data_IF_820837229563
#
_entry.id   IF_820837229563
#
_cell.length_a   1.000
_cell.length_b   1.000
_cell.length_c   1.000
_cell.angle_alpha   90.00
_cell.angle_beta   90.00
_cell.angle_gamma   90.00
#
_symmetry.space_group_name_H-M   'P 1'
#
loop_
_entity.id
_entity.type
_entity.pdbx_description
1 polymer ?
#
# COMPACT_ATOMS: atom_id res chain seq x y z
N UNK A 1 -36.61 40.31 10.61
CA UNK A 1 -36.59 39.43 10.72
C UNK A 1 -35.25 38.55 11.21
N UNK A 2 -35.60 38.12 12.83
CA UNK A 2 -33.93 38.16 13.48
C UNK A 2 -33.83 36.40 13.39
N UNK A 3 -32.80 36.15 12.65
CA UNK A 3 -32.19 34.79 12.16
C UNK A 3 -31.74 34.17 13.30
N UNK A 4 -32.02 33.21 13.56
CA UNK A 4 -31.62 32.31 15.14
C UNK A 4 -30.75 31.94 15.00
N UNK A 5 -29.30 31.77 15.84
CA UNK A 5 -28.19 30.88 15.96
C UNK A 5 -28.44 29.49 15.24
N UNK A 6 -29.31 28.34 15.61
CA UNK A 6 -29.34 27.48 15.06
C UNK A 6 -29.93 27.54 13.37
N UNK A 7 -30.13 28.38 13.18
CA UNK A 7 -30.73 28.11 11.48
C UNK A 7 -29.64 29.07 10.66
N UNK A 8 -28.59 29.89 11.47
CA UNK A 8 -27.10 30.29 10.68
C UNK A 8 -26.34 29.30 10.65
N UNK A 9 -26.38 28.07 12.14
CA UNK A 9 -25.06 26.76 12.01
C UNK A 9 -25.89 26.16 10.77
N UNK A 10 -27.18 25.88 10.63
CA UNK A 10 -27.76 24.58 9.60
C UNK A 10 -27.18 25.48 8.06
N UNK A 11 -26.71 26.91 7.98
CA UNK A 11 -27.07 27.51 6.95
C UNK A 11 -25.15 27.26 6.69
N UNK A 12 -24.33 27.17 7.59
CA UNK A 12 -22.82 27.30 6.99
C UNK A 12 -22.83 25.60 7.31
N UNK A 13 -22.82 24.85 7.78
CA UNK A 13 -22.53 23.62 7.22
C UNK A 13 -22.46 22.94 5.61
N UNK A 14 -23.55 23.27 5.10
CA UNK A 14 -23.24 22.99 3.51
C UNK A 14 -22.40 23.97 2.77
N UNK A 15 -21.67 25.28 3.27
CA UNK A 15 -20.39 25.96 3.06
C UNK A 15 -19.23 25.20 3.37
N UNK A 16 -19.37 24.99 4.39
CA UNK A 16 -18.06 24.14 5.13
C UNK A 16 -17.73 22.74 4.63
N UNK A 17 -18.66 22.23 4.07
CA UNK A 17 -19.35 20.71 3.51
C UNK A 17 -18.14 20.91 2.04
N UNK A 18 -18.71 22.27 1.59
CA UNK A 18 -18.11 22.15 0.05
C UNK A 18 -16.72 22.87 0.21
N UNK A 19 -16.21 23.43 0.92
CA UNK A 19 -15.10 24.03 0.93
C UNK A 19 -14.25 22.76 1.53
N UNK A 20 -14.40 22.29 2.32
CA UNK A 20 -14.02 20.61 2.67
C UNK A 20 -13.09 20.01 1.49
N UNK A 21 -14.31 19.70 0.61
CA UNK A 21 -14.49 18.69 -0.59
C UNK A 21 -13.09 19.83 -1.61
N UNK A 22 -13.55 21.33 -1.62
CA UNK A 22 -12.76 21.58 -2.73
C UNK A 22 -11.80 21.65 -2.53
N UNK A 23 -10.95 21.75 -0.96
CA UNK A 23 -9.94 22.00 -0.06
C UNK A 23 -9.14 20.20 -0.73
N UNK A 24 -10.00 19.59 -0.20
CA UNK A 24 -9.14 18.12 -0.34
C UNK A 24 -8.99 17.59 -1.59
N UNK A 25 -9.71 17.85 -2.86
CA UNK A 25 -9.47 17.84 -3.93
C UNK A 25 -8.18 18.00 -4.03
N UNK A 26 -7.35 19.00 -3.74
CA UNK A 26 -6.23 19.98 -4.27
C UNK A 26 -5.14 18.56 -3.50
N UNK A 27 -4.87 17.84 -3.17
CA UNK A 27 -4.37 17.11 -2.78
C UNK A 27 -4.18 15.57 -3.58
N UNK A 28 -3.38 15.58 -4.28
CA UNK A 28 -3.31 14.14 -4.96
C UNK A 28 -3.31 12.88 -4.27
N UNK A 29 -3.56 12.08 -4.89
CA UNK A 29 -3.93 10.65 -4.35
C UNK A 29 -2.76 9.85 -4.76
N UNK A 30 -1.37 9.95 -4.34
CA UNK A 30 0.17 9.51 -4.75
C UNK A 30 0.33 8.18 -4.40
N UNK A 31 -0.98 7.42 -3.96
CA UNK A 31 -0.94 6.20 -3.50
C UNK A 31 -1.36 5.24 -4.49
N UNK A 32 -1.74 6.13 -5.47
CA UNK A 32 -2.50 5.40 -6.66
C UNK A 32 -1.62 5.24 -7.99
N UNK A 33 -0.14 5.31 -7.68
CA UNK A 33 0.90 5.05 -8.38
C UNK A 33 1.20 3.97 -8.17
N UNK A 34 1.07 3.62 -6.87
CA UNK A 34 1.77 2.23 -6.20
C UNK A 34 0.78 1.06 -6.10
N UNK A 35 -0.21 1.83 -5.71
CA UNK A 35 -1.77 0.52 -5.30
C UNK A 35 -2.90 0.51 -6.19
N UNK A 36 -3.47 -0.39 -6.33
CA UNK A 36 -4.76 -0.21 -7.40
C UNK A 36 -5.77 -0.11 -6.05
N UNK A 37 -6.38 0.66 -6.46
CA UNK A 37 -7.58 0.97 -5.35
C UNK A 37 -9.12 0.25 -5.76
N UNK A 38 -10.08 0.03 -4.83
CA UNK A 38 -10.80 -0.46 -5.09
C UNK A 38 -11.82 -0.65 -4.53
N UNK A 39 -13.45 -0.84 -4.50
CA UNK A 39 -14.46 -0.35 -3.54
C UNK A 39 -14.90 -1.99 -2.38
N UNK A 40 -15.56 -1.70 -1.56
CA UNK A 40 -15.44 -2.58 -0.91
C UNK A 40 -17.11 -2.35 0.10
N UNK A 41 -18.11 -3.11 -0.01
CA UNK A 41 -19.10 -3.20 0.83
C UNK A 41 -19.07 -3.66 2.09
N UNK A 42 -17.19 -4.55 2.34
CA UNK A 42 -17.66 -5.40 3.69
C UNK A 42 -16.65 -4.65 4.61
N UNK A 43 -16.70 -5.48 5.69
CA UNK A 43 -15.31 -4.78 7.23
C UNK A 43 -14.32 -5.21 6.96
N UNK A 44 -13.97 -6.56 5.87
CA UNK A 44 -12.72 -6.79 5.39
C UNK A 44 -12.75 -7.25 3.95
N UNK A 45 -11.78 -7.48 3.40
CA UNK A 45 -11.57 -7.93 2.25
C UNK A 45 -10.55 -9.63 1.99
N UNK A 46 -10.36 -10.37 1.48
CA UNK A 46 -9.47 -11.60 1.82
C UNK A 46 -9.17 -11.85 -0.04
N UNK A 47 -8.16 -12.01 -0.01
CA UNK A 47 -7.47 -12.14 -1.14
C UNK A 47 -6.47 -13.89 -0.81
N UNK A 48 -6.88 -14.71 -1.83
CA UNK A 48 -6.58 -15.99 -1.71
C UNK A 48 -5.50 -16.10 -3.45
N UNK A 49 -4.12 -16.23 -2.84
CA UNK A 49 -3.07 -16.69 -3.86
C UNK A 49 -3.44 -17.95 -4.23
N UNK A 50 -3.53 -18.13 -5.88
CA UNK A 50 -3.34 -19.30 -6.17
C UNK A 50 -2.07 -19.74 -6.67
N UNK A 51 -1.30 -21.27 -6.79
CA UNK A 51 -0.03 -20.94 -7.12
C UNK A 51 0.14 -21.17 -8.27
N UNK A 52 -0.35 -21.33 -9.41
CA UNK A 52 -0.41 -21.62 -11.12
C UNK A 52 -0.03 -22.93 -11.42
N UNK A 53 0.19 -23.44 -12.23
CA UNK A 53 1.00 -24.10 -12.96
C UNK A 53 2.13 -24.33 -13.12
N UNK A 54 3.30 -25.49 -13.14
CA UNK A 54 4.55 -26.08 -12.99
C UNK A 54 4.70 -25.82 -15.09
N UNK A 55 6.09 -26.23 -15.05
CA UNK A 55 6.54 -26.27 -16.52
C UNK A 55 5.82 -27.49 -16.80
N UNK A 56 5.23 -27.48 -18.26
CA UNK A 56 4.84 -27.87 -19.01
C UNK A 56 6.23 -29.06 -19.92
N UNK A 57 5.27 -30.18 -19.76
CA UNK A 57 6.50 -31.65 -20.15
C UNK A 57 6.42 -31.67 -21.34
N UNK A 58 7.39 -32.10 -22.08
CA UNK A 58 7.64 -32.50 -23.45
C UNK A 58 6.59 -33.69 -23.74
N UNK A 59 5.31 -33.85 -25.08
CA UNK A 59 4.67 -35.30 -24.65
C UNK A 59 5.17 -36.16 -26.01
N UNK A 60 5.68 -37.20 -25.70
CA UNK A 60 6.00 -38.25 -27.01
C UNK A 60 4.38 -38.66 -27.61
N UNK A 61 4.94 -38.98 -28.94
CA UNK A 61 3.67 -39.76 -29.53
C UNK A 61 3.07 -40.81 -28.85
N UNK A 62 1.86 -40.66 -28.86
CA UNK A 62 1.23 -42.39 -27.96
C UNK A 62 1.14 -42.22 -26.80
N UNK A 63 1.63 -40.72 -26.05
CA UNK A 63 1.63 -41.04 -24.43
C UNK A 63 0.30 -39.66 -24.20
N UNK A 64 -0.11 -40.46 -22.95
CA UNK A 64 -1.46 -39.22 -22.16
C UNK A 64 -0.27 -38.40 -21.92
N UNK A 65 -1.69 -37.20 -22.41
CA UNK A 65 -1.39 -35.86 -21.37
C UNK A 65 -0.77 -35.78 -19.91
N UNK A 66 0.07 -35.06 -19.73
CA UNK A 66 0.35 -35.27 -18.11
C UNK A 66 -0.59 -33.67 -17.37
N UNK A 67 -1.37 -33.87 -16.50
CA UNK A 67 -2.30 -33.20 -16.06
C UNK A 67 -1.67 -32.56 -14.39
N UNK A 68 -1.57 -31.49 -14.34
CA UNK A 68 -0.61 -30.36 -13.05
C UNK A 68 -2.75 -30.00 -12.52
N UNK A 69 -1.63 -29.70 -10.82
CA UNK A 69 -3.29 -28.80 -10.22
C UNK A 69 -2.61 -27.67 -9.71
N UNK A 70 -3.34 -26.34 -10.20
CA UNK A 70 -3.21 -25.08 -9.31
C UNK A 70 -3.62 -25.80 -7.45
N UNK A 71 -2.74 -25.10 -6.41
CA UNK A 71 -3.18 -25.19 -5.48
C UNK A 71 -3.18 -23.30 -4.70
N UNK A 72 -3.99 -23.59 -3.74
CA UNK A 72 -3.83 -22.35 -2.66
C UNK A 72 -2.69 -22.02 -1.83
N UNK A 73 -2.51 -20.94 -1.83
CA UNK A 73 -1.12 -21.08 -1.32
C UNK A 73 -1.31 -20.19 0.42
N UNK A 74 -1.53 -18.87 0.29
CA UNK A 74 -1.81 -18.25 1.35
C UNK A 74 -2.95 -17.18 0.83
N UNK A 75 -3.72 -16.96 2.33
CA UNK A 75 -4.72 -15.70 1.97
C UNK A 75 -4.31 -14.40 2.89
N UNK A 76 -4.53 -13.56 2.04
CA UNK A 76 -4.00 -12.11 2.59
C UNK A 76 -5.61 -11.82 3.66
N UNK A 77 -5.36 -11.01 4.10
CA UNK A 77 -6.83 -10.49 4.70
C UNK A 77 -6.68 -8.95 4.80
N UNK A 78 -7.22 -7.98 3.76
CA UNK A 78 -7.41 -6.53 4.22
C UNK A 78 -8.56 -6.11 5.28
N UNK A 79 -7.74 -5.32 6.87
CA UNK A 79 -9.05 -5.17 7.54
C UNK A 79 -9.11 -3.63 7.05
N UNK A 80 -10.67 -3.17 7.55
CA UNK A 80 -10.67 -1.59 6.65
C UNK A 80 -10.29 -1.17 8.07
N UNK A 81 -10.59 0.12 8.07
CA UNK A 81 -9.96 1.30 9.35
C UNK A 81 -10.91 2.26 9.06
N UNK A 82 -11.61 3.05 10.13
CA UNK A 82 -12.02 4.51 9.74
C UNK A 82 -11.26 5.59 10.10
N UNK A 83 -10.95 6.33 9.31
CA UNK A 83 -10.27 7.65 9.93
C UNK A 83 -11.12 8.62 9.95
N UNK A 84 -10.92 9.06 11.11
CA UNK A 84 -11.74 10.44 11.41
C UNK A 84 -11.11 11.48 12.77
N UNK A 85 -11.87 12.63 12.21
CA UNK A 85 -11.53 13.84 12.84
C UNK A 85 -12.41 14.91 13.05
N UNK A 86 -12.61 15.74 13.93
CA UNK A 86 -13.14 16.79 14.14
C UNK A 86 -13.12 17.93 14.88
N UNK A 87 -13.43 19.18 14.72
CA UNK A 87 -12.88 19.95 15.29
C UNK A 87 -14.17 21.07 16.28
N UNK A 88 -14.03 21.74 17.21
CA UNK A 88 -15.42 22.25 17.66
C UNK A 88 -14.67 23.57 17.65
N UNK A 89 -16.09 24.90 17.37
CA UNK A 89 -15.85 26.03 17.95
C UNK A 89 -16.67 26.31 19.10
N UNK A 90 -16.05 26.98 19.69
CA UNK A 90 -17.05 27.70 21.55
C UNK A 90 -17.87 28.47 21.20
N UNK A 91 -18.91 28.47 21.61
CA UNK A 91 -19.86 28.94 21.96
C UNK A 91 -19.32 30.85 21.98
N UNK A 92 -18.56 31.51 22.84
CA UNK A 92 -18.20 32.69 22.98
C UNK A 92 -17.28 33.18 21.68
N UNK A 93 -16.41 32.38 20.92
CA UNK A 93 -16.52 32.50 19.41
C UNK A 93 -17.24 32.90 18.10
N UNK A 94 -18.61 32.09 18.45
CA UNK A 94 -19.68 32.48 17.82
C UNK A 94 -20.16 33.72 18.42
N UNK A 95 -20.25 34.18 19.58
CA UNK A 95 -21.12 35.07 20.03
C UNK A 95 -20.06 36.69 19.36
N UNK A 96 -18.90 36.71 19.90
CA UNK A 96 -17.65 37.30 18.95
C UNK A 96 -17.62 37.41 17.37
N UNK A 97 -18.77 36.38 16.56
CA UNK A 97 -18.77 36.77 15.51
C UNK A 97 -17.48 36.41 14.74
N UNK A 98 -16.66 35.24 15.23
CA UNK A 98 -15.25 34.91 15.04
C UNK A 98 -15.35 33.70 13.95
N UNK A 99 -16.56 33.45 13.83
CA UNK A 99 -16.55 31.91 13.48
C UNK A 99 -16.39 31.36 12.19
N UNK A 100 -16.80 32.95 11.48
CA UNK A 100 -16.78 32.64 10.20
C UNK A 100 -15.41 32.09 9.45
N UNK A 101 -14.33 33.54 9.52
CA UNK A 101 -13.16 33.05 9.35
C UNK A 101 -12.46 31.57 9.81
N UNK A 102 -12.56 31.28 11.21
CA UNK A 102 -11.98 30.67 12.11
C UNK A 102 -12.53 28.89 11.73
N UNK A 103 -13.79 28.81 11.33
CA UNK A 103 -14.55 27.50 10.27
C UNK A 103 -13.82 27.42 8.90
N UNK A 104 -13.52 28.63 8.24
CA UNK A 104 -12.87 28.07 6.72
C UNK A 104 -11.13 27.37 7.53
N UNK A 105 -10.61 28.47 8.11
CA UNK A 105 -9.32 28.11 8.51
C UNK A 105 -9.23 26.70 8.97
N UNK A 106 -9.78 26.01 9.84
CA UNK A 106 -10.52 24.56 10.68
C UNK A 106 -10.58 23.65 9.87
N UNK A 107 -11.84 23.67 8.65
CA UNK A 107 -12.46 23.55 7.81
C UNK A 107 -10.51 22.64 6.32
N UNK A 108 -9.56 23.86 6.52
CA UNK A 108 -8.66 23.64 5.40
C UNK A 108 -7.53 22.71 6.27
N UNK A 109 -7.99 23.09 7.53
CA UNK A 109 -6.36 22.48 7.94
C UNK A 109 -6.85 21.10 8.69
N UNK A 110 -8.07 20.57 8.26
CA UNK A 110 -9.36 19.13 8.33
C UNK A 110 -8.47 18.60 7.25
N UNK A 111 -9.38 19.11 6.08
CA UNK A 111 -9.26 18.67 4.85
C UNK A 111 -7.57 17.83 4.64
N UNK A 112 -6.76 18.70 5.14
CA UNK A 112 -5.14 18.59 4.89
C UNK A 112 -4.43 17.97 5.51
N UNK A 113 -4.94 17.65 6.87
CA UNK A 113 -4.40 16.42 7.70
C UNK A 113 -5.19 15.27 7.63
N UNK A 114 -6.44 15.21 6.55
CA UNK A 114 -7.26 13.95 6.49
C UNK A 114 -6.47 13.33 5.09
N UNK A 115 -5.64 14.26 4.10
CA UNK A 115 -5.16 13.84 3.13
C UNK A 115 -3.45 13.53 3.22
N UNK A 116 -3.24 13.72 4.51
CA UNK A 116 -1.69 13.81 4.83
C UNK A 116 -2.02 12.25 5.52
N UNK A 117 -3.02 11.96 6.44
CA UNK A 117 -3.56 10.59 6.91
C UNK A 117 -3.44 9.55 5.94
N UNK A 118 -4.11 9.72 5.44
CA UNK A 118 -4.14 8.87 3.85
C UNK A 118 -2.89 8.38 3.66
N UNK A 119 -2.17 9.65 2.66
CA UNK A 119 -0.86 9.19 2.44
C UNK A 119 0.33 9.11 3.49
N UNK A 120 0.25 8.86 4.51
CA UNK A 120 1.04 8.32 5.99
C UNK A 120 0.53 6.65 5.91
N UNK A 121 -0.86 6.33 6.02
CA UNK A 121 -1.34 5.29 6.12
C UNK A 121 -0.81 4.30 4.41
N UNK A 122 -1.04 4.70 3.32
CA UNK A 122 -0.39 4.17 2.52
C UNK A 122 0.81 3.90 2.29
N UNK A 123 1.71 4.74 2.81
CA UNK A 123 3.68 4.63 2.60
C UNK A 123 3.83 3.46 3.85
N UNK A 124 2.79 3.56 4.90
CA UNK A 124 3.09 2.15 5.94
C UNK A 124 3.90 1.09 5.58
N UNK A 125 3.22 0.38 4.64
CA UNK A 125 3.98 -1.04 4.14
C UNK A 125 5.23 -0.88 3.59
N UNK A 126 5.43 0.10 3.01
CA UNK A 126 6.88 0.14 2.10
C UNK A 126 7.51 0.62 3.09
N UNK A 127 7.56 1.42 4.17
CA UNK A 127 8.23 1.67 5.02
C UNK A 127 8.79 0.77 6.15
N UNK A 128 7.54 -0.22 6.39
CA UNK A 128 8.08 -1.18 7.64
C UNK A 128 8.06 -2.46 6.95
N UNK A 129 8.29 -2.57 5.56
CA UNK A 129 8.16 -3.69 5.06
C UNK A 129 9.66 -4.40 4.82
N UNK A 130 10.21 -3.63 5.71
CA UNK A 130 11.95 -5.02 5.79
C UNK A 130 11.90 -5.45 7.47
N UNK A 131 10.81 -4.69 8.28
CA UNK A 131 10.94 -4.91 9.37
C UNK A 131 9.43 -6.35 9.86
N UNK A 132 9.33 -6.62 11.33
CA UNK A 132 8.05 -7.66 11.54
C UNK A 132 6.60 -6.69 11.92
N UNK A 133 6.96 -5.32 11.75
CA UNK A 133 6.01 -4.34 11.88
C UNK A 133 5.10 -4.15 10.56
N UNK A 134 5.40 -5.36 9.83
CA UNK A 134 4.24 -5.67 8.54
C UNK A 134 4.33 -6.84 7.61
N UNK A 135 3.75 -7.84 7.93
CA UNK A 135 4.53 -8.91 7.20
C UNK A 135 3.51 -9.43 6.37
N UNK A 136 3.58 -10.18 4.84
CA UNK A 136 2.49 -9.68 3.73
C UNK A 136 1.96 -11.30 4.23
N UNK A 137 1.00 -11.85 3.33
CA UNK A 137 0.04 -12.97 3.47
C UNK A 137 1.06 -14.28 3.94
N UNK A 138 2.09 -14.09 3.24
CA UNK A 138 2.55 -15.75 3.53
C UNK A 138 3.48 -15.67 5.50
N UNK A 139 3.35 -14.20 5.71
CA UNK A 139 3.73 -14.31 7.34
C UNK A 139 5.27 -13.99 7.07
N UNK A 140 5.33 -13.40 6.25
CA UNK A 140 7.05 -13.19 6.14
C UNK A 140 7.15 -11.41 5.84
N UNK A 141 8.17 -10.74 5.96
CA UNK A 141 8.43 -9.32 5.85
C UNK A 141 7.97 -9.15 4.43
N UNK A 142 7.74 -7.73 4.05
CA UNK A 142 6.76 -7.43 2.01
C UNK A 142 8.59 -7.53 2.04
N UNK A 143 9.56 -7.35 2.42
CA UNK A 143 11.14 -7.24 1.80
C UNK A 143 11.70 -8.37 2.70
N UNK A 144 12.49 -9.41 1.78
CA UNK A 144 12.96 -10.49 2.62
C UNK A 144 14.06 -11.12 1.36
N UNK A 145 15.05 -11.31 2.03
CA UNK A 145 16.35 -12.22 1.40
C UNK A 145 15.99 -13.54 1.84
N UNK A 146 16.30 -14.94 1.36
CA UNK A 146 16.78 -15.85 1.50
C UNK A 146 17.76 -15.90 2.29
N UNK A 147 18.11 -16.45 3.70
CA UNK A 147 19.13 -16.84 4.31
C UNK A 147 19.63 -15.38 5.15
N UNK A 148 18.81 -14.30 5.13
CA UNK A 148 19.74 -12.81 5.93
C UNK A 148 19.61 -13.09 7.35
N UNK A 149 18.73 -14.03 7.98
CA UNK A 149 18.91 -14.13 9.26
C UNK A 149 18.02 -13.32 10.17
N UNK A 150 17.44 -12.32 9.46
CA UNK A 150 16.39 -11.35 10.19
C UNK A 150 15.12 -12.37 10.33
N UNK A 151 14.41 -12.21 11.87
CA UNK A 151 13.12 -12.13 12.12
C UNK A 151 12.13 -12.24 11.23
N UNK A 152 11.08 -13.24 10.49
CA UNK A 152 10.06 -12.82 9.93
C UNK A 152 10.89 -12.59 8.22
N UNK A 153 12.38 -12.94 8.05
CA UNK A 153 13.05 -12.31 6.48
C UNK A 153 13.53 -13.67 6.14
N UNK A 154 13.32 -14.81 6.02
CA UNK A 154 13.76 -15.81 5.50
C UNK A 154 13.55 -16.27 3.81
N UNK A 155 13.12 -15.28 3.38
CA UNK A 155 12.47 -15.27 1.96
C UNK A 155 10.97 -15.73 1.65
N UNK A 156 10.43 -15.73 0.84
CA UNK A 156 8.76 -15.68 0.41
C UNK A 156 8.93 -17.34 -0.04
N UNK A 157 8.23 -17.84 0.89
CA UNK A 157 7.90 -18.92 0.73
C UNK A 157 6.96 -19.96 -0.57
N UNK A 158 7.70 -20.97 -1.28
CA UNK A 158 7.18 -20.94 -2.27
C UNK A 158 6.47 -22.65 -2.30
N UNK A 159 5.66 -23.21 -3.51
CA UNK A 159 4.94 -24.34 -3.11
C UNK A 159 5.91 -25.77 -3.20
N UNK A 160 7.32 -25.87 -3.91
CA UNK A 160 8.26 -26.43 -3.66
C UNK A 160 8.54 -26.92 -2.57
N UNK A 161 8.48 -25.94 -1.40
CA UNK A 161 9.40 -26.10 0.02
C UNK A 161 10.30 -24.66 0.13
N UNK A 162 10.90 -23.95 -1.10
CA UNK A 162 12.05 -23.34 -2.15
C UNK A 162 11.96 -21.83 -0.97
N UNK A 163 12.56 -21.04 -1.33
CA UNK A 163 12.20 -19.99 -0.59
C UNK A 163 13.01 -18.55 -2.22
N UNK A 164 12.32 -17.58 -2.13
CA UNK A 164 11.89 -16.54 -2.79
C UNK A 164 12.65 -15.24 -2.64
N UNK A 165 13.49 -14.35 -2.77
CA UNK A 165 14.06 -13.45 -2.41
C UNK A 165 13.67 -12.29 -2.88
N UNK A 166 13.11 -11.08 -2.79
CA UNK A 166 12.67 -9.65 -3.45
C UNK A 166 13.58 -9.12 -3.21
N UNK A 167 14.66 -8.82 -1.97
CA UNK A 167 15.38 -7.94 -1.90
C UNK A 167 16.57 -8.38 -2.18
N UNK A 168 17.78 -7.30 -2.70
CA UNK A 168 19.07 -7.51 -3.16
C UNK A 168 19.93 -8.23 -2.17
N UNK A 169 20.70 -8.96 -2.38
CA UNK A 169 21.35 -10.03 -1.78
C UNK A 169 22.59 -9.28 -0.95
N UNK A 170 22.92 -7.61 -1.62
CA UNK A 170 24.09 -7.13 -0.94
C UNK A 170 23.47 -5.47 -0.88
N UNK A 171 23.31 -4.93 0.29
CA UNK A 171 22.85 -3.78 0.64
C UNK A 171 24.14 -3.04 -0.66
N UNK A 172 23.62 -1.72 -1.02
CA UNK A 172 24.40 -0.89 -2.23
C UNK A 172 23.87 0.57 -1.89
N UNK A 173 24.79 1.27 -2.32
CA UNK A 173 23.78 2.94 -2.46
C UNK A 173 23.93 3.12 -4.18
N UNK A 174 22.81 4.07 -3.93
CA UNK A 174 22.29 3.91 -5.75
C UNK A 174 23.61 4.37 -6.34
N UNK A 175 23.81 3.64 -7.57
CA UNK A 175 24.73 3.88 -9.00
C UNK A 175 24.35 3.45 -10.08
N UNK A 176 25.06 3.93 -10.99
CA UNK A 176 24.45 2.90 -12.12
C UNK A 176 24.58 1.26 -12.09
N UNK A 177 25.49 0.82 -11.58
CA UNK A 177 26.19 -0.69 -11.63
C UNK A 177 25.25 -1.31 -10.68
N UNK A 178 24.54 -0.90 -9.60
CA UNK A 178 23.24 -1.38 -8.63
C UNK A 178 22.32 -1.22 -8.94
N UNK A 179 22.10 -0.28 -9.96
CA UNK A 179 20.60 -0.19 -10.48
C UNK A 179 20.47 -1.39 -11.72
N UNK A 180 21.88 -1.69 -12.74
CA UNK A 180 21.32 -2.70 -13.63
C UNK A 180 21.41 -4.11 -12.65
N UNK A 181 22.31 -4.62 -11.55
CA UNK A 181 21.94 -4.91 -10.84
C UNK A 181 20.39 -5.56 -10.51
N UNK A 182 19.85 -4.42 -10.28
CA UNK A 182 18.55 -4.66 -9.72
C UNK A 182 17.75 -5.14 -10.43
N UNK A 183 17.98 -4.64 -12.05
CA UNK A 183 17.49 -5.02 -13.00
C UNK A 183 17.00 -6.10 -13.48
N UNK A 184 18.45 -6.90 -13.38
CA UNK A 184 18.51 -8.20 -13.75
C UNK A 184 17.92 -9.60 -12.00
N UNK A 185 18.25 -8.71 -11.40
CA UNK A 185 17.27 -9.79 -10.11
C UNK A 185 15.87 -9.45 -10.02
N UNK A 186 15.52 -8.64 -10.50
CA UNK A 186 13.64 -8.54 -10.69
C UNK A 186 13.68 -9.22 -12.08
N UNK A 187 14.36 -9.44 -13.17
CA UNK A 187 14.44 -10.53 -14.11
C UNK A 187 14.29 -11.49 -13.68
N UNK A 188 14.62 -11.78 -12.94
CA UNK A 188 14.96 -13.37 -12.23
C UNK A 188 14.01 -13.84 -11.49
N UNK A 189 12.67 -12.90 -10.86
CA UNK A 189 12.25 -13.33 -9.84
C UNK A 189 11.27 -14.70 -10.54
N UNK A 190 10.96 -15.19 -9.34
CA UNK A 190 9.82 -16.74 -9.58
C UNK A 190 8.60 -16.58 -9.36
N UNK A 191 7.65 -17.53 -9.75
CA UNK A 191 6.32 -17.68 -9.70
C UNK A 191 6.02 -18.49 -7.99
N UNK A 192 5.28 -18.59 -7.78
CA UNK A 192 4.83 -19.48 -6.86
C UNK A 192 5.33 -21.06 -7.30
N UNK A 193 5.36 -21.24 -8.73
CA UNK A 193 5.72 -23.10 -8.98
C UNK A 193 7.44 -22.95 -9.29
N UNK A 194 8.04 -21.85 -8.90
CA UNK A 194 9.15 -21.59 -9.54
C UNK A 194 9.72 -21.55 -11.17
N UNK A 195 8.72 -20.54 -11.76
CA UNK A 195 8.93 -20.15 -12.77
C UNK A 195 8.98 -18.86 -13.20
N UNK A 196 10.13 -18.31 -13.86
CA UNK A 196 10.15 -17.26 -14.07
C UNK A 196 9.35 -16.40 -14.71
N UNK A 197 8.76 -15.26 -13.79
CA UNK A 197 7.42 -14.42 -14.48
C UNK A 197 8.11 -12.84 -15.64
N UNK A 198 9.25 -13.18 -15.63
CA UNK A 198 9.72 -11.97 -16.68
C UNK A 198 9.66 -10.36 -16.50
N UNK A 199 9.56 -10.38 -14.92
CA UNK A 199 9.16 -9.25 -14.54
C UNK A 199 9.87 -8.11 -15.27
N UNK A 200 9.17 -6.88 -15.13
CA UNK A 200 10.31 -5.35 -15.84
C UNK A 200 10.04 -4.36 -14.92
N UNK A 201 10.88 -3.57 -14.48
CA UNK A 201 10.44 -2.63 -13.22
C UNK A 201 9.51 -1.53 -14.33
N UNK A 202 8.43 -1.34 -13.65
CA UNK A 202 8.59 0.05 -14.55
C UNK A 202 7.75 0.78 -13.23
N UNK A 203 7.46 0.44 -12.03
CA UNK A 203 7.12 0.90 -11.18
C UNK A 203 8.26 0.30 -9.61
N UNK A 204 8.16 -0.23 -10.34
CA UNK A 204 9.32 -1.07 -9.39
C UNK A 204 10.87 -0.33 -9.04
N UNK A 205 11.01 0.06 -10.05
CA UNK A 205 12.11 1.03 -10.09
C UNK A 205 12.09 2.15 -8.89
N UNK A 206 10.81 2.35 -8.22
CA UNK A 206 10.41 3.39 -7.08
C UNK A 206 10.68 2.09 -5.85
N UNK A 207 9.91 1.45 -5.92
CA UNK A 207 10.35 0.71 -4.72
C UNK A 207 11.81 0.07 -4.64
N UNK A 208 12.72 0.02 -5.26
CA UNK A 208 14.17 -0.24 -5.53
C UNK A 208 14.25 1.25 -4.82
N UNK A 209 14.14 2.48 -5.08
CA UNK A 209 14.95 3.58 -5.18
C UNK A 209 14.63 3.57 -3.70
N UNK A 210 13.21 3.52 -2.72
CA UNK A 210 13.03 3.39 -1.83
C UNK A 210 14.00 2.22 -0.67
N UNK A 211 13.92 1.12 -1.42
CA UNK A 211 14.84 0.53 -0.33
C UNK A 211 16.17 0.99 -0.30
N UNK A 212 16.80 1.44 -1.45
CA UNK A 212 18.22 1.88 -1.07
C UNK A 212 18.21 3.03 -0.45
N UNK A 213 17.24 3.77 -0.23
CA UNK A 213 17.15 5.07 0.64
C UNK A 213 17.09 4.88 2.01
N UNK A 214 16.90 3.74 2.54
CA UNK A 214 16.77 3.54 3.58
C UNK A 214 17.95 2.94 4.89
N UNK A 215 18.93 3.15 3.87
CA UNK A 215 19.93 2.61 4.22
C UNK A 215 21.13 3.67 4.77
N UNK A 216 20.47 5.15 4.64
CA UNK A 216 20.82 5.74 5.11
C UNK A 216 20.95 7.01 6.38
N UNK A 217 19.73 6.07 7.28
CA UNK A 217 19.22 6.80 9.16
C UNK A 217 19.70 5.75 10.10
#
# INVERSE_FOLDING_TARGET
MAISRAQMLKELLPGLNALFGMEYEKYEDEHTMIYETENSDRSFEEEVQLSGFGQAVVKDEGSAITFDSAQESFTSRYNHETIALGFAITEEAIEDNLYDSLSARYTKALARAMAYTKQVKAAFPLNNGFTNSFQSGDGVNLFTASGDGVTGGDGHPLVDGSKNSNRPSTAADLNETSLENAIIEIAAYKDQRGLKIAARPXXXLYLLLCSLQQLDF
#
